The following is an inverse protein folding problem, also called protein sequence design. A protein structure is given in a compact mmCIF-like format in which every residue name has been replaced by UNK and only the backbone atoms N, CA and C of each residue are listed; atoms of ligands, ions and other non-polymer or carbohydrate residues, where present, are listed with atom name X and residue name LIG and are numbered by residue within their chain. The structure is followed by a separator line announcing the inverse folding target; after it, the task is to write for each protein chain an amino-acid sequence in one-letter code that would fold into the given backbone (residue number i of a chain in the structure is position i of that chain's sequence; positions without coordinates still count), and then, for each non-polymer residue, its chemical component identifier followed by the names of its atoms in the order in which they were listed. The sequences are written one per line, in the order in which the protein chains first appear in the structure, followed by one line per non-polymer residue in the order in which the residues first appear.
data_IF_010416912338
#
_entry.id   IF_010416912338
#
_cell.length_a   1.000
_cell.length_b   1.000
_cell.length_c   1.000
_cell.angle_alpha   90.00
_cell.angle_beta   90.00
_cell.angle_gamma   90.00
#
_symmetry.space_group_name_H-M   'P 1'
#
loop_
_entity.id
_entity.type
_entity.pdbx_description
1 polymer ?
#
# COMPACT_ATOMS: atom_id res chain seq x y z
N UNK A 1 11.53 -25.91 16.55
CA UNK A 1 11.58 -25.54 15.08
C UNK A 1 10.12 -24.72 14.98
N UNK A 2 9.77 -23.75 14.57
CA UNK A 2 8.14 -23.13 13.97
C UNK A 2 7.86 -23.42 13.23
N UNK A 3 7.11 -24.67 13.18
CA UNK A 3 6.33 -24.94 12.07
C UNK A 3 4.89 -24.26 11.21
N UNK A 4 5.45 -22.80 11.96
CA UNK A 4 4.37 -21.80 10.95
C UNK A 4 4.56 -22.32 9.88
N UNK A 5 3.59 -22.21 8.67
CA UNK A 5 3.35 -22.10 7.70
C UNK A 5 3.94 -20.47 7.35
N UNK A 6 4.11 -20.35 5.42
CA UNK A 6 3.77 -19.38 5.07
C UNK A 6 2.50 -18.78 4.85
N UNK A 7 2.67 -17.22 5.26
CA UNK A 7 0.81 -16.82 5.13
C UNK A 7 0.38 -16.20 3.19
N UNK A 8 -0.44 -16.64 2.87
CA UNK A 8 -0.49 -16.95 1.60
C UNK A 8 -2.28 -16.12 1.39
N UNK A 9 -2.26 -14.92 0.84
CA UNK A 9 -3.48 -14.83 -0.02
C UNK A 9 -3.48 -14.47 -1.20
N UNK A 10 -4.17 -15.43 -2.23
CA UNK A 10 -3.92 -15.32 -3.91
C UNK A 10 -5.13 -14.41 -4.43
N UNK A 11 -5.86 -14.15 -3.28
CA UNK A 11 -6.92 -13.23 -3.41
C UNK A 11 -6.79 -11.24 -3.65
N UNK A 12 -5.64 -11.29 -2.43
CA UNK A 12 -5.43 -9.95 -2.11
C UNK A 12 -4.42 -9.68 -3.24
N UNK A 13 -3.87 -10.59 -3.46
CA UNK A 13 -2.96 -10.70 -4.50
C UNK A 13 -3.27 -10.25 -6.08
N UNK A 14 -4.04 -11.24 -6.22
CA UNK A 14 -5.09 -10.37 -7.67
C UNK A 14 -5.74 -9.08 -7.70
N UNK A 15 -6.19 -8.95 -6.45
CA UNK A 15 -6.88 -7.25 -6.15
C UNK A 15 -5.91 -6.23 -6.37
N UNK A 16 -4.35 -6.41 -6.12
CA UNK A 16 -3.59 -5.50 -5.74
C UNK A 16 -2.78 -5.01 -7.35
N UNK A 17 -3.40 -6.29 -8.10
CA UNK A 17 -2.55 -5.66 -9.74
C UNK A 17 -3.54 -4.76 -10.40
N UNK A 18 -2.87 -4.14 -11.12
CA UNK A 18 -3.57 -2.78 -11.89
C UNK A 18 -5.19 -3.57 -13.06
N UNK A 19 -5.88 -3.04 -12.75
CA UNK A 19 -7.16 -2.98 -13.98
C UNK A 19 -6.61 -3.44 -15.48
N UNK A 20 -6.81 -4.94 -15.51
CA UNK A 20 -6.22 -4.95 -17.12
C UNK A 20 -4.71 -5.64 -17.69
N UNK A 21 -4.41 -6.01 -15.87
CA UNK A 21 -2.89 -6.87 -15.62
C UNK A 21 -3.14 -8.18 -14.63
N UNK A 22 -3.29 -9.34 -15.32
CA UNK A 22 -3.18 -10.45 -14.78
C UNK A 22 -1.95 -10.70 -13.78
N UNK A 23 -2.97 -11.41 -12.97
CA UNK A 23 -1.43 -11.84 -11.95
C UNK A 23 -0.47 -12.91 -12.45
N UNK A 24 0.77 -13.12 -13.06
CA UNK A 24 1.70 -14.03 -13.07
C UNK A 24 1.68 -15.22 -12.93
N UNK A 25 1.44 -16.13 -13.84
CA UNK A 25 1.68 -17.52 -13.60
C UNK A 25 2.57 -18.11 -12.29
N UNK A 26 3.91 -17.93 -12.89
CA UNK A 26 5.10 -18.12 -12.10
C UNK A 26 4.65 -17.66 -10.69
N UNK A 27 3.71 -16.68 -10.44
CA UNK A 27 3.82 -15.84 -8.85
C UNK A 27 3.05 -16.68 -8.26
N UNK A 28 1.83 -17.37 -9.08
CA UNK A 28 0.68 -18.30 -8.15
C UNK A 28 1.05 -19.69 -8.01
N UNK A 29 2.30 -20.38 -9.40
CA UNK A 29 3.11 -21.06 -9.17
C UNK A 29 3.66 -21.25 -7.68
N UNK A 30 4.32 -20.08 -7.71
CA UNK A 30 5.41 -19.98 -6.85
C UNK A 30 4.66 -20.21 -4.95
N UNK A 31 3.45 -19.29 -5.01
CA UNK A 31 2.69 -19.52 -3.98
C UNK A 31 2.52 -21.26 -3.52
N UNK A 32 1.44 -21.89 -4.93
CA UNK A 32 1.51 -23.19 -4.87
C UNK A 32 2.42 -24.14 -4.09
N UNK A 33 4.23 -23.70 -4.49
CA UNK A 33 5.36 -24.63 -3.55
C UNK A 33 5.76 -23.95 -2.39
N UNK A 34 4.90 -22.79 -2.31
CA UNK A 34 5.64 -22.41 -0.21
C UNK A 34 4.34 -23.20 0.36
N UNK A 35 3.41 -23.37 -0.29
CA UNK A 35 2.13 -23.77 0.57
C UNK A 35 2.35 -25.23 1.40
N UNK A 36 2.40 -24.94 2.91
CA UNK A 36 2.85 -26.25 3.77
C UNK A 36 4.49 -25.73 4.11
N UNK A 37 5.40 -25.00 3.49
CA UNK A 37 6.25 -24.94 4.28
C UNK A 37 6.84 -24.26 5.22
N UNK A 38 7.78 -24.02 6.09
CA UNK A 38 8.08 -23.12 7.21
C UNK A 38 8.26 -22.18 6.48
N UNK A 39 7.72 -21.10 7.59
CA UNK A 39 7.92 -19.61 7.31
C UNK A 39 9.34 -19.39 7.72
N UNK A 40 10.05 -18.62 6.85
CA UNK A 40 11.55 -18.43 7.19
C UNK A 40 12.36 -19.37 6.27
N UNK A 41 11.95 -20.16 5.77
CA UNK A 41 13.46 -21.60 4.75
C UNK A 41 13.58 -20.60 3.86
N UNK A 42 12.80 -19.67 3.28
CA UNK A 42 13.32 -19.50 1.89
C UNK A 42 13.29 -17.54 2.14
N UNK A 43 13.03 -17.36 2.94
CA UNK A 43 12.61 -15.83 3.38
C UNK A 43 11.48 -15.36 4.46
N UNK A 44 11.49 -14.82 4.80
CA UNK A 44 10.49 -13.90 6.11
C UNK A 44 9.28 -13.35 5.63
N UNK A 45 8.43 -13.51 4.81
CA UNK A 45 7.62 -13.06 4.08
C UNK A 45 5.93 -13.48 4.26
N UNK A 46 4.94 -12.99 3.81
CA UNK A 46 3.94 -12.64 3.59
C UNK A 46 3.80 -12.78 1.63
N UNK A 47 3.15 -13.96 1.23
CA UNK A 47 1.97 -13.85 -0.19
C UNK A 47 1.15 -12.86 0.10
N UNK A 48 1.10 -12.23 0.18
CA UNK A 48 -0.29 -11.14 0.44
C UNK A 48 0.20 -9.75 -0.55
N UNK A 49 -0.91 -9.40 -1.27
CA UNK A 49 -1.44 -8.33 -2.06
C UNK A 49 -1.94 -7.05 -1.72
N UNK A 50 -0.81 -6.11 -1.05
CA UNK A 50 -1.54 -4.62 -0.93
C UNK A 50 -1.19 -3.53 -1.82
N UNK A 51 -2.34 -2.73 -1.36
CA UNK A 51 -2.24 -1.21 -2.71
C UNK A 51 -0.85 -0.29 -1.94
N UNK A 52 -0.49 0.78 -2.55
CA UNK A 52 0.29 1.69 -2.41
C UNK A 52 0.45 2.71 -1.33
N UNK A 53 -1.33 2.36 -1.07
CA UNK A 53 -1.77 3.75 -0.17
C UNK A 53 -1.05 2.75 1.34
N UNK A 54 -1.31 1.59 1.81
CA UNK A 54 -0.77 0.86 2.90
C UNK A 54 0.68 0.28 2.64
N UNK A 55 1.59 0.56 1.84
CA UNK A 55 3.14 0.60 1.52
C UNK A 55 3.51 2.11 2.16
N UNK A 56 4.94 1.60 2.62
CA UNK A 56 6.16 2.93 2.83
C UNK A 56 5.84 3.96 2.04
N UNK A 57 4.96 4.54 1.54
CA UNK A 57 5.14 5.86 0.74
C UNK A 57 4.07 6.89 0.76
N UNK A 58 4.62 8.21 0.73
CA UNK A 58 4.05 9.26 1.17
C UNK A 58 2.50 9.56 0.23
N UNK A 59 1.43 9.21 0.58
CA UNK A 59 0.10 9.11 -0.15
C UNK A 59 0.36 8.47 -1.62
N UNK A 60 0.04 7.20 -1.15
CA UNK A 60 0.14 6.56 -2.34
C UNK A 60 -1.10 5.72 -2.94
N UNK A 61 -2.12 6.44 -2.46
CA UNK A 61 -3.42 6.34 -2.74
C UNK A 61 -3.32 6.33 -4.77
N UNK A 62 -3.05 7.47 -5.21
CA UNK A 62 -2.39 7.61 -6.65
C UNK A 62 -1.81 6.87 -7.73
N UNK A 63 -1.15 5.87 -6.98
CA UNK A 63 0.14 5.09 -7.57
C UNK A 63 -0.82 3.81 -7.41
N UNK A 64 -1.69 3.22 -7.25
CA UNK A 64 -2.61 1.43 -7.12
C UNK A 64 -2.70 1.45 -8.82
N UNK A 65 -2.17 2.40 -9.34
CA UNK A 65 -2.30 1.35 -11.06
C UNK A 65 -0.65 1.85 -11.45
N UNK A 66 0.40 1.56 -10.83
CA UNK A 66 2.13 2.42 -10.88
C UNK A 66 2.65 0.98 -10.16
N UNK A 67 1.70 0.14 -9.12
CA UNK A 67 2.41 -0.98 -8.42
C UNK A 67 1.46 -2.00 -8.43
N UNK A 68 2.09 -3.45 -8.32
CA UNK A 68 1.42 -4.86 -7.94
C UNK A 68 2.07 -5.15 -6.84
N UNK A 69 1.99 -4.79 -5.73
CA UNK A 69 2.69 -5.40 -4.38
C UNK A 69 2.23 -6.56 -4.19
N UNK A 70 3.06 -7.56 -3.85
CA UNK A 70 2.76 -9.19 -3.76
C UNK A 70 2.99 -9.93 -2.77
N UNK A 71 4.19 -9.22 -1.75
CA UNK A 71 5.05 -9.63 -0.58
C UNK A 71 5.17 -8.59 0.40
N UNK A 72 5.15 -8.90 1.20
CA UNK A 72 4.93 -7.93 3.09
C UNK A 72 5.93 -8.52 4.01
N UNK A 73 6.63 -8.12 4.49
CA UNK A 73 7.67 -8.10 4.49
C UNK A 73 7.41 -8.23 6.29
N UNK A 74 8.12 -8.33 7.68
CA UNK A 74 7.72 -8.09 8.74
C UNK A 74 7.89 -6.75 9.98
N UNK A 75 8.44 -6.00 9.00
CA UNK A 75 9.44 -4.88 9.33
C UNK A 75 7.89 -3.58 8.76
N UNK A 76 7.01 -3.97 7.80
CA UNK A 76 6.28 -3.08 7.14
C UNK A 76 6.11 -2.85 5.90
N UNK A 77 8.09 -3.77 5.55
CA UNK A 77 7.91 -3.34 3.88
C UNK A 77 7.47 -4.16 2.71
N UNK A 78 7.31 -3.36 1.74
CA UNK A 78 6.47 -4.17 0.57
C UNK A 78 7.56 -4.49 -0.91
N UNK A 79 7.30 -5.68 -1.36
CA UNK A 79 7.71 -5.81 -2.49
C UNK A 79 6.79 -6.05 -3.37
N UNK A 80 7.26 -5.72 -5.02
CA UNK A 80 6.09 -6.38 -6.17
C UNK A 80 6.81 -5.15 -7.27
N UNK A 81 5.81 -5.47 -8.42
CA UNK A 81 6.40 -5.08 -9.53
C UNK A 81 6.14 -3.59 -9.77
N UNK A 82 6.98 -2.95 -9.93
CA UNK A 82 6.34 -1.51 -10.70
C UNK A 82 6.52 -0.99 -12.22
N UNK A 83 5.78 -0.27 -12.71
CA UNK A 83 5.44 -0.18 -14.07
C UNK A 83 5.74 1.62 -14.05
N UNK A 84 6.05 2.11 -13.44
CA UNK A 84 6.58 3.58 -13.41
C UNK A 84 5.61 4.65 -14.42
N UNK A 85 5.88 4.96 -15.65
CA UNK A 85 4.90 5.99 -15.79
C UNK A 85 3.83 5.52 -16.57
N UNK A 86 3.74 4.33 -16.97
CA UNK A 86 2.81 3.94 -18.11
C UNK A 86 3.05 1.86 -17.68
N UNK A 87 1.64 1.56 -18.09
CA UNK A 87 1.09 -0.04 -17.99
C UNK A 87 2.00 -0.91 -18.85
N UNK A 88 2.46 -0.31 -19.92
CA UNK A 88 3.41 -0.71 -21.24
C UNK A 88 4.16 -1.88 -21.07
N UNK A 89 4.64 -2.56 -19.53
CA UNK A 89 5.67 -3.41 -19.40
C UNK A 89 4.49 -4.34 -19.02
N UNK A 90 4.43 -5.93 -19.63
CA UNK A 90 3.98 -7.27 -19.31
C UNK A 90 5.18 -7.64 -18.61
N UNK A 91 6.21 -7.74 -17.90
CA UNK A 91 7.21 -7.67 -17.02
C UNK A 91 7.96 -6.49 -16.23
N UNK A 92 7.39 -6.14 -15.37
CA UNK A 92 7.80 -4.62 -14.90
C UNK A 92 9.14 -5.25 -13.86
N UNK A 93 9.53 -4.52 -13.35
CA UNK A 93 11.09 -4.85 -12.87
C UNK A 93 10.35 -4.75 -11.28
N UNK A 94 10.51 -5.87 -10.47
CA UNK A 94 10.79 -5.81 -8.98
C UNK A 94 11.15 -4.99 -8.25
N UNK A 95 10.47 -4.32 -7.17
CA UNK A 95 11.45 -3.28 -6.37
C UNK A 95 10.77 -3.53 -5.40
N UNK A 96 11.39 -3.00 -4.25
CA UNK A 96 11.19 -2.99 -2.61
C UNK A 96 10.95 -1.58 -2.30
N UNK A 97 9.20 -1.34 -1.42
CA UNK A 97 9.77 -0.11 -0.63
C UNK A 97 9.37 -0.20 0.85
N UNK A 98 10.84 -0.04 1.27
CA UNK A 98 11.34 0.01 3.09
C UNK A 98 10.61 0.58 3.99
N UNK A 99 10.07 0.19 5.02
CA UNK A 99 9.44 0.80 6.20
C UNK A 99 10.09 1.77 6.48
N UNK A 100 11.90 1.80 6.80
CA UNK A 100 12.88 2.96 7.11
C UNK A 100 12.60 4.05 5.87
N UNK A 101 12.39 3.74 4.75
CA UNK A 101 13.26 5.05 3.01
C UNK A 101 13.77 4.31 2.37
N UNK A 102 13.57 3.14 2.90
CA UNK A 102 14.79 2.53 1.56
C UNK A 102 14.38 1.72 0.51
N UNK A 103 14.39 2.54 -0.68
CA UNK A 103 13.62 2.29 -2.20
C UNK A 103 15.33 1.57 -2.74
N UNK A 104 14.95 0.29 -3.26
CA UNK A 104 15.27 -0.16 -4.57
C UNK A 104 14.82 -1.04 -5.34
N UNK A 105 15.61 -1.03 -6.34
CA UNK A 105 15.34 -1.87 -7.42
C UNK A 105 15.72 -3.43 -6.94
N UNK A 106 14.92 -4.23 -6.69
CA UNK A 106 15.23 -5.89 -6.26
C UNK A 106 15.77 -6.64 -7.53
N UNK A 107 15.22 -6.87 -8.56
CA UNK A 107 15.10 -7.56 -9.60
C UNK A 107 14.78 -6.74 -10.85
N UNK A 108 15.19 -7.62 -11.99
CA UNK A 108 14.50 -6.71 -13.61
C UNK A 108 13.22 -7.47 -13.71
N UNK A 109 13.20 -8.97 -13.21
CA UNK A 109 11.84 -9.93 -13.09
C UNK A 109 11.46 -9.89 -12.11
N UNK A 110 10.30 -11.22 -12.51
CA UNK A 110 10.03 -11.93 -11.25
C UNK A 110 10.73 -13.18 -11.00
N UNK A 111 11.37 -13.98 -12.57
CA UNK A 111 11.89 -14.92 -12.36
C UNK A 111 13.54 -14.13 -11.50
N UNK A 112 14.00 -13.15 -12.25
CA UNK A 112 15.22 -12.58 -11.19
C UNK A 112 15.28 -12.43 -10.24
N UNK A 113 14.17 -12.14 -9.47
CA UNK A 113 14.10 -12.23 -7.84
C UNK A 113 13.73 -13.26 -7.11
N UNK A 114 13.23 -14.06 -7.94
CA UNK A 114 13.04 -16.03 -7.37
C UNK A 114 14.69 -16.05 -7.43
N UNK A 115 15.45 -16.11 -8.20
CA UNK A 115 16.72 -16.58 -8.53
C UNK A 115 17.56 -15.66 -7.52
N UNK A 116 17.03 -14.32 -7.32
CA UNK A 116 18.30 -13.97 -6.16
C UNK A 116 17.77 -14.84 -4.48
N UNK A 117 16.44 -14.91 -4.12
CA UNK A 117 16.19 -16.20 -3.03
C UNK A 117 16.73 -17.14 -2.74
N UNK A 118 17.11 -17.77 -4.35
CA UNK A 118 17.74 -19.11 -4.31
C UNK A 118 19.24 -18.52 -3.53
N UNK A 119 19.91 -17.98 -3.97
CA UNK A 119 21.44 -17.62 -3.70
C UNK A 119 21.44 -17.05 -3.27
N UNK A 120 20.06 -16.04 -2.19
CA UNK A 120 20.71 -15.13 -0.79
C UNK A 120 21.20 -14.14 -1.29
N UNK A 121 21.15 -13.20 -2.63
CA UNK A 121 21.71 -12.57 -2.99
C UNK A 121 21.03 -11.14 -2.73
N UNK A 122 20.74 -10.75 -1.46
CA UNK A 122 19.88 -9.75 -0.71
C UNK A 122 20.75 -8.55 0.34
N UNK A 123 21.12 -7.19 -0.07
CA UNK A 123 21.57 -6.39 0.71
C UNK A 123 20.76 -6.74 2.30
N UNK A 124 21.83 -5.89 3.66
CA UNK A 124 21.23 -5.90 4.78
C UNK A 124 19.85 -5.16 4.57
N UNK A 125 19.51 -4.24 4.04
CA UNK A 125 18.22 -3.53 4.59
C UNK A 125 16.80 -4.66 3.89
N UNK A 126 17.75 -5.64 3.01
CA UNK A 126 16.50 -6.41 2.54
C UNK A 126 16.76 -7.99 3.40
N UNK A 127 17.32 -8.08 4.78
CA UNK A 127 17.98 -9.13 4.77
C UNK A 127 16.57 -10.25 5.62
N UNK A 128 15.17 -9.58 5.67
CA UNK A 128 13.87 -10.19 5.79
C UNK A 128 13.78 -11.50 4.36
N UNK A 129 14.62 -10.82 3.29
CA UNK A 129 14.48 -11.55 2.26
C UNK A 129 15.69 -12.83 2.00
N UNK A 130 16.35 -13.26 3.23
CA UNK A 130 17.18 -14.27 3.31
C UNK A 130 16.23 -15.40 4.44
N UNK A 131 16.71 -16.79 4.26
CA UNK A 131 16.43 -17.54 5.65
C UNK A 131 16.85 -17.20 6.43
N UNK A 132 15.92 -18.16 7.48
CA UNK A 132 16.04 -17.24 8.81
C UNK A 132 17.35 -18.74 9.28
N UNK A 133 17.89 -18.25 10.01
CA UNK A 133 19.09 -18.86 10.77
C UNK A 133 18.31 -20.46 11.82
N UNK A 134 17.21 -20.13 12.43
CA UNK A 134 17.04 -21.65 12.79
C UNK A 134 15.81 -22.27 12.61
N UNK A 135 15.75 -21.84 10.99
CA UNK A 135 14.65 -22.41 10.28
C UNK A 135 15.69 -23.65 9.40
N UNK A 136 15.34 -24.65 8.78
CA UNK A 136 15.78 -25.02 8.14
C UNK A 136 15.68 -24.59 6.58
N UNK A 137 17.05 -23.92 6.12
CA UNK A 137 16.97 -23.50 4.84
C UNK A 137 16.29 -24.27 3.35
N UNK A 138 15.92 -23.76 2.57
CA UNK A 138 15.09 -24.18 1.52
C UNK A 138 15.76 -23.75 -0.02
N UNK A 139 16.41 -22.74 -0.10
CA UNK A 139 16.66 -22.44 -0.89
C UNK A 139 17.43 -23.33 -2.09
N UNK A 140 18.28 -24.63 -2.15
CA UNK A 140 18.01 -25.47 -3.18
C UNK A 140 16.86 -26.05 -3.54
N UNK A 141 16.29 -26.52 -2.67
CA UNK A 141 14.84 -27.15 -3.54
C UNK A 141 13.90 -25.89 -4.14
N UNK A 142 14.09 -24.96 -3.96
CA UNK A 142 13.27 -23.46 -4.42
C UNK A 142 14.21 -23.40 -5.77
N UNK A 143 15.35 -23.63 -5.54
CA UNK A 143 16.46 -23.58 -7.01
C UNK A 143 16.26 -24.99 -7.89
N UNK A 144 15.92 -26.10 -7.47
CA UNK A 144 15.41 -26.89 -8.32
C UNK A 144 13.94 -26.89 -8.72
N UNK A 145 13.09 -26.47 -8.16
CA UNK A 145 12.04 -25.82 -8.69
C UNK A 145 11.76 -25.28 -9.48
N UNK A 146 12.55 -23.79 -9.36
CA UNK A 146 12.39 -22.84 -10.39
C UNK A 146 13.37 -23.30 -11.93
N UNK A 147 14.12 -24.44 -11.67
CA UNK A 147 14.66 -24.77 -12.89
C UNK A 147 13.64 -26.07 -13.77
N UNK A 148 12.83 -26.30 -13.24
CA UNK A 148 11.55 -27.11 -13.11
C UNK A 148 10.60 -26.58 -13.68
N UNK A 149 10.41 -25.18 -13.62
CA UNK A 149 9.22 -24.43 -14.48
C UNK A 149 9.38 -24.57 -15.85
N UNK A 150 8.04 -24.86 -16.59
CA UNK A 150 8.18 -24.68 -17.98
C UNK A 150 8.96 -22.91 -18.21
N UNK A 151 9.36 -22.93 -19.53
CA UNK A 151 9.83 -21.94 -20.04
C UNK A 151 8.64 -20.68 -20.42
N UNK A 152 8.05 -20.42 -19.97
CA UNK A 152 6.97 -19.06 -20.29
C UNK A 152 7.60 -17.94 -19.62
N UNK A 153 7.76 -17.51 -20.62
CA UNK A 153 8.05 -16.06 -20.76
C UNK A 153 9.49 -15.87 -20.35
N UNK A 154 10.48 -16.47 -20.00
CA UNK A 154 11.61 -16.34 -19.72
C UNK A 154 12.37 -15.53 -20.95
N UNK A 155 12.04 -14.38 -20.41
CA UNK A 155 12.36 -13.36 -20.93
C UNK A 155 14.26 -13.06 -21.14
N UNK A 156 14.57 -13.82 -22.40
CA UNK A 156 15.96 -13.57 -22.86
C UNK A 156 16.51 -12.66 -22.89
N UNK A 157 16.89 -11.62 -21.53
CA UNK A 157 17.03 -9.96 -21.37
C UNK A 157 18.68 -10.42 -21.27
N UNK A 158 19.25 -11.55 -21.49
CA UNK A 158 21.00 -11.72 -21.80
C UNK A 158 21.02 -11.04 -23.10
N UNK A 159 20.70 -9.67 -23.16
CA UNK A 159 21.48 -8.83 -24.32
C UNK A 159 21.32 -7.24 -23.55
N UNK A 160 22.34 -6.70 -23.27
CA UNK A 160 22.52 -5.25 -22.59
C UNK A 160 21.33 -5.05 -21.43
N UNK A 161 22.10 -4.66 -20.68
CA UNK A 161 21.23 -4.39 -19.36
C UNK A 161 20.92 -3.04 -19.41
N UNK A 162 18.97 -2.89 -19.47
CA UNK A 162 18.61 -2.18 -20.64
C UNK A 162 19.00 -0.96 -19.09
N UNK A 163 19.13 0.77 -19.39
CA UNK A 163 18.89 1.44 -18.28
C UNK A 163 18.17 1.51 -17.36
N UNK A 164 18.33 0.46 -16.79
CA UNK A 164 17.26 0.41 -15.13
C UNK A 164 16.68 1.57 -14.96
N UNK A 165 15.85 1.70 -14.47
CA UNK A 165 14.55 2.82 -14.41
C UNK A 165 14.95 3.41 -12.93
N UNK A 166 15.02 4.60 -12.86
CA UNK A 166 15.67 5.34 -11.55
C UNK A 166 14.25 5.53 -10.42
N UNK A 167 14.02 4.24 -10.25
CA UNK A 167 13.21 3.84 -9.34
C UNK A 167 13.07 4.59 -7.51
N UNK A 168 14.71 4.97 -7.41
CA UNK A 168 14.54 5.66 -6.12
C UNK A 168 14.49 6.83 -6.17
N UNK A 169 14.74 7.52 -7.00
CA UNK A 169 14.43 9.23 -7.57
C UNK A 169 13.07 9.56 -8.17
N UNK A 170 12.53 8.39 -8.43
CA UNK A 170 10.58 8.66 -8.76
C UNK A 170 10.29 8.40 -7.20
N UNK A 171 10.55 7.48 -6.54
CA UNK A 171 9.52 7.61 -4.83
C UNK A 171 10.04 8.73 -3.93
N UNK A 172 11.25 8.85 -4.47
CA UNK A 172 12.34 10.65 -3.58
C UNK A 172 11.16 11.57 -3.89
N UNK A 173 11.28 12.00 -5.29
CA UNK A 173 10.78 12.96 -5.97
C UNK A 173 9.17 12.84 -5.47
N UNK A 174 8.29 11.50 -5.49
CA UNK A 174 6.81 11.87 -4.87
C UNK A 174 7.04 12.12 -3.86
N UNK A 175 7.95 11.14 -3.05
CA UNK A 175 7.09 11.80 -1.71
C UNK A 175 7.22 13.60 -0.96
N UNK A 176 8.65 13.86 -1.96
CA UNK A 176 8.66 15.31 -1.83
C UNK A 176 7.46 16.26 -2.21
N UNK A 177 6.94 15.93 -3.45
CA UNK A 177 6.23 16.63 -4.12
C UNK A 177 4.91 16.37 -3.64
N UNK A 178 4.09 15.35 -2.80
CA UNK A 178 3.17 15.54 -2.32
C UNK A 178 3.43 15.94 -0.84
N UNK A 179 4.41 15.61 -0.53
CA UNK A 179 4.12 16.90 1.02
C UNK A 179 4.42 18.21 0.79
N UNK A 180 4.99 18.61 -0.41
CA UNK A 180 5.31 20.38 -0.58
C UNK A 180 3.50 20.26 -1.16
N UNK A 181 2.86 19.07 -1.85
CA UNK A 181 1.11 19.28 -2.71
C UNK A 181 0.40 19.49 -1.36
N UNK A 182 0.42 18.66 0.39
CA UNK A 182 -0.54 18.94 1.19
C UNK A 182 0.22 19.94 2.10
N UNK A 183 1.27 20.55 2.35
CA UNK A 183 1.82 21.66 2.84
C UNK A 183 0.85 22.75 2.62
N UNK A 184 0.97 22.67 1.06
CA UNK A 184 0.27 24.22 0.69
C UNK A 184 -1.16 23.95 0.01
N UNK A 185 -1.69 22.84 0.16
CA UNK A 185 -3.12 22.51 -0.18
C UNK A 185 -4.06 23.47 0.91
N UNK A 186 -4.78 24.11 -0.05
CA UNK A 186 -6.04 25.25 0.21
C UNK A 186 -6.74 24.77 1.46
N UNK A 187 -7.36 23.18 1.08
CA UNK A 187 -8.26 23.17 2.12
C UNK A 187 -7.81 22.11 3.41
N UNK A 188 -6.21 22.20 3.18
CA UNK A 188 -5.33 21.31 4.44
C UNK A 188 -5.24 22.98 5.80
N UNK A 189 -4.82 23.90 4.62
CA UNK A 189 -4.55 25.04 5.68
C UNK A 189 -5.82 25.41 6.10
N UNK A 190 -7.22 25.17 5.79
CA UNK A 190 -8.22 25.49 5.86
C UNK A 190 -8.62 24.60 7.37
N UNK A 191 -8.24 23.42 6.75
CA UNK A 191 -8.52 22.40 8.21
C UNK A 191 -7.79 22.68 9.58
N UNK A 192 -6.55 23.53 9.39
CA UNK A 192 -5.88 23.82 10.36
C UNK A 192 -6.08 24.24 10.93
N UNK A 193 -6.37 25.76 10.00
CA UNK A 193 -6.99 26.66 10.97
C UNK A 193 -8.50 26.65 11.99
N UNK A 194 -9.07 25.78 11.41
CA UNK A 194 -10.32 25.35 11.87
C UNK A 194 -10.22 24.59 13.78
N UNK A 195 -8.91 23.70 13.45
CA UNK A 195 -8.84 22.67 14.46
C UNK A 195 -7.53 23.49 15.32
N UNK A 196 -7.34 24.44 15.30
CA UNK A 196 -6.33 25.33 15.93
C UNK A 196 -5.98 25.09 17.59
N UNK A 197 -7.39 24.91 18.00
CA UNK A 197 -7.49 24.66 19.24
C UNK A 197 -6.63 23.40 19.46
N UNK A 198 -6.49 22.78 18.48
CA UNK A 198 -5.93 21.50 18.95
C UNK A 198 -4.50 21.17 18.68
N UNK A 199 -3.97 22.08 18.18
CA UNK A 199 -2.26 22.16 17.83
C UNK A 199 -1.52 21.38 19.17
N UNK A 200 -0.13 21.01 19.07
CA UNK A 200 -0.02 19.86 19.88
C UNK A 200 1.08 21.10 21.01
N UNK A 201 0.72 20.68 22.19
CA UNK A 201 1.37 21.42 22.96
C UNK A 201 3.11 21.36 23.40
N UNK A 202 3.62 20.06 22.28
CA UNK A 202 4.61 19.95 23.11
C UNK A 202 6.01 20.87 22.27
N UNK A 203 6.63 20.86 22.44
CA UNK A 203 8.45 21.06 22.29
C UNK A 203 9.36 20.57 20.95
N UNK A 204 8.44 19.80 20.40
CA UNK A 204 9.48 19.15 19.26
C UNK A 204 8.89 19.45 18.16
N UNK A 205 9.63 19.10 16.97
CA UNK A 205 8.81 19.66 15.55
C UNK A 205 8.13 18.35 15.22
N UNK A 206 7.95 17.13 15.68
CA UNK A 206 7.25 16.28 15.08
C UNK A 206 6.17 15.72 16.31
N UNK A 207 5.44 16.84 16.82
CA UNK A 207 4.69 16.78 18.02
C UNK A 207 3.55 17.07 16.88
N UNK A 208 2.74 16.05 17.12
CA UNK A 208 1.34 16.54 16.09
C UNK A 208 0.21 15.63 17.11
N UNK A 209 -1.03 16.30 16.69
CA UNK A 209 -2.68 15.80 17.44
C UNK A 209 -3.08 14.87 15.89
N UNK A 210 -3.56 13.82 16.35
CA UNK A 210 -3.77 12.81 15.24
C UNK A 210 -5.33 12.97 15.26
N UNK A 211 -5.66 13.07 14.22
CA UNK A 211 -7.29 12.53 13.84
C UNK A 211 -7.57 11.38 13.05
N UNK A 212 -9.25 11.02 13.07
CA UNK A 212 -9.75 10.18 11.90
C UNK A 212 -10.88 10.79 11.98
N UNK A 213 -10.82 10.59 10.76
CA UNK A 213 -12.34 11.02 10.32
C UNK A 213 -13.30 9.78 9.00
N UNK A 214 -14.17 9.69 9.35
CA UNK A 214 -15.38 8.50 8.72
C UNK A 214 -15.88 9.18 7.49
N UNK A 215 -15.99 9.16 6.50
CA UNK A 215 -16.91 9.66 5.87
C UNK A 215 -18.00 7.99 4.31
N UNK A 216 -19.21 8.03 5.07
CA UNK A 216 -19.84 7.25 4.10
C UNK A 216 -21.43 7.69 3.93
N UNK A 217 -21.55 7.76 2.45
CA UNK A 217 -22.80 8.33 1.92
C UNK A 217 -22.67 9.91 2.72
N UNK A 218 -24.00 9.73 3.83
CA UNK A 218 -24.40 10.97 4.30
C UNK A 218 -24.14 10.70 5.95
N UNK A 219 -23.59 9.48 5.75
CA UNK A 219 -22.69 9.20 7.84
C UNK A 219 -21.50 10.08 7.73
N UNK A 220 -21.23 10.85 8.74
CA UNK A 220 -19.97 11.31 9.11
C UNK A 220 -19.72 11.34 10.74
N UNK A 221 -18.49 10.91 10.89
CA UNK A 221 -17.91 11.33 11.95
C UNK A 221 -16.35 11.44 12.38
N UNK A 222 -15.62 12.43 12.80
CA UNK A 222 -14.50 13.08 13.57
C UNK A 222 -14.50 12.82 14.83
N UNK A 223 -13.07 12.17 14.74
CA UNK A 223 -12.05 12.02 16.16
C UNK A 223 -10.85 12.56 16.48
N UNK A 224 -10.69 13.00 17.72
CA UNK A 224 -8.85 13.49 18.30
C UNK A 224 -8.58 11.94 18.70
N UNK A 225 -7.15 11.56 18.59
CA UNK A 225 -6.98 10.58 19.18
C UNK A 225 -6.06 10.84 20.59
N UNK A 226 -6.02 11.84 21.22
CA UNK A 226 -5.02 12.09 22.17
C UNK A 226 -4.80 11.38 23.45
N UNK A 227 -6.04 11.08 23.68
CA UNK A 227 -6.00 9.49 24.86
C UNK A 227 -7.05 8.32 24.00
N UNK A 228 -6.79 8.10 22.92
CA UNK A 228 -7.89 7.30 22.53
C UNK A 228 -9.22 8.32 21.21
N UNK A 229 -10.07 7.14 20.55
CA UNK A 229 -10.93 8.14 20.31
C UNK A 229 -12.17 8.97 21.14
N UNK A 230 -11.99 10.26 20.97
CA UNK A 230 -12.76 11.35 21.19
C UNK A 230 -13.44 12.17 20.40
N UNK A 231 -14.63 12.29 20.55
CA UNK A 231 -15.33 13.41 19.76
C UNK A 231 -14.69 15.18 20.52
N UNK A 232 -14.99 15.84 19.57
CA UNK A 232 -14.41 17.05 19.83
C UNK A 232 -15.28 18.03 19.16
N UNK A 233 -15.23 19.36 19.65
CA UNK A 233 -16.24 20.19 19.12
C UNK A 233 -16.36 21.23 18.15
N UNK A 234 -15.24 21.00 17.23
CA UNK A 234 -15.24 21.18 16.20
C UNK A 234 -15.40 20.41 14.76
N UNK A 235 -15.96 19.34 15.41
CA UNK A 235 -15.94 17.81 14.28
C UNK A 235 -16.99 18.22 12.80
N UNK A 236 -18.34 18.70 13.86
CA UNK A 236 -19.20 19.33 12.63
C UNK A 236 -19.05 20.41 11.47
N UNK A 237 -18.23 21.62 12.30
CA UNK A 237 -17.82 22.76 12.00
C UNK A 237 -16.78 22.00 10.70
N UNK A 238 -15.67 21.06 10.51
CA UNK A 238 -14.78 20.68 8.82
C UNK A 238 -15.48 19.34 8.62
N UNK A 239 -16.75 19.26 8.15
CA UNK A 239 -17.49 17.97 7.71
C UNK A 239 -17.79 18.50 6.46
N UNK A 240 -17.82 19.95 6.07
CA UNK A 240 -18.08 20.37 4.77
C UNK A 240 -17.05 20.53 3.93
N UNK A 241 -15.85 20.92 4.57
CA UNK A 241 -14.44 20.67 3.99
C UNK A 241 -14.00 19.87 3.27
N UNK A 242 -14.49 18.35 4.33
CA UNK A 242 -13.93 17.51 4.02
C UNK A 242 -14.67 16.62 3.09
N UNK A 243 -16.23 16.45 2.70
CA UNK A 243 -16.71 16.51 1.45
C UNK A 243 -16.55 17.00 0.23
N UNK A 244 -16.01 17.82 0.32
CA UNK A 244 -15.23 19.02 -0.76
C UNK A 244 -14.35 18.52 -1.32
N UNK A 245 -13.12 18.36 -0.03
CA UNK A 245 -11.79 17.26 -0.75
C UNK A 245 -12.18 15.89 -1.46
N UNK A 246 -13.29 15.19 -0.91
CA UNK A 246 -13.58 13.82 -1.75
C UNK A 246 -13.94 14.08 -2.61
N UNK A 247 -14.38 14.88 -2.84
CA UNK A 247 -15.09 14.95 -4.12
C UNK A 247 -14.25 15.81 -5.79
N UNK A 248 -13.29 16.84 -4.63
CA UNK A 248 -12.19 17.56 -5.09
C UNK A 248 -11.06 15.94 -5.79
N UNK A 249 -10.83 15.29 -4.77
CA UNK A 249 -9.98 14.09 -5.03
C UNK A 249 -10.63 13.04 -6.57
N UNK A 250 -11.98 12.83 -5.97
CA UNK A 250 -12.66 11.94 -6.77
C UNK A 250 -12.82 12.26 -8.42
N UNK A 251 -12.86 13.77 -8.43
CA UNK A 251 -12.68 13.94 -9.63
C UNK A 251 -10.86 14.37 -10.22
N UNK A 252 -10.10 14.31 -9.37
CA UNK A 252 -8.58 14.37 -9.46
C UNK A 252 -8.45 12.79 -10.12
N UNK A 253 -8.76 11.86 -9.53
CA UNK A 253 -9.16 10.38 -9.85
C UNK A 253 -9.95 9.54 -9.82
N UNK A 254 -10.81 9.48 -10.35
CA UNK A 254 -11.96 9.04 -10.72
C UNK A 254 -12.25 7.28 -10.27
N UNK A 255 -11.13 6.44 -10.54
CA UNK A 255 -10.88 5.28 -10.68
C UNK A 255 -10.76 4.67 -9.58
N UNK A 256 -10.12 5.58 -8.44
CA UNK A 256 -9.99 5.27 -6.92
C UNK A 256 -11.65 5.58 -6.14
N UNK A 257 -12.41 6.20 -6.53
CA UNK A 257 -13.60 6.82 -6.22
C UNK A 257 -13.60 7.34 -5.11
N UNK A 258 -14.31 6.98 -4.13
CA UNK A 258 -14.59 7.95 -2.62
C UNK A 258 -13.65 7.22 -1.52
N UNK A 259 -12.85 8.05 -0.87
CA UNK A 259 -12.48 7.10 -0.03
C UNK A 259 -13.49 7.29 1.92
N UNK A 260 -13.24 6.10 2.44
CA UNK A 260 -13.97 5.95 3.30
C UNK A 260 -13.55 6.46 4.84
N UNK A 261 -12.51 6.70 5.23
CA UNK A 261 -11.62 7.98 6.11
C UNK A 261 -10.55 7.85 5.55
N UNK A 262 -10.27 8.89 6.79
CA UNK A 262 -9.22 9.89 6.69
C UNK A 262 -7.97 10.05 7.71
N UNK A 263 -7.42 9.81 8.01
CA UNK A 263 -6.09 9.84 8.91
C UNK A 263 -5.34 10.88 8.79
N UNK A 264 -5.20 12.02 10.09
CA UNK A 264 -3.98 12.89 9.42
C UNK A 264 -3.54 13.38 10.83
N UNK A 265 -2.35 14.22 11.37
CA UNK A 265 -1.63 14.32 12.40
C UNK A 265 -1.41 16.55 11.74
N UNK A 266 -2.09 16.86 12.98
CA UNK A 266 -1.62 18.55 13.25
C UNK A 266 -0.51 18.51 13.61
N UNK A 267 0.26 19.41 13.31
CA UNK A 267 1.32 19.99 13.60
C UNK A 267 1.30 20.92 14.72
N UNK A 268 2.77 21.76 15.10
CA UNK A 268 2.75 22.29 15.77
C UNK A 268 2.33 23.88 14.88
N UNK A 269 3.01 23.86 13.69
CA UNK A 269 2.92 24.83 12.74
C UNK A 269 1.67 24.85 12.02
N UNK A 270 0.92 24.07 12.15
CA UNK A 270 -0.81 24.29 11.15
C UNK A 270 -0.58 23.11 10.46
N UNK A 271 0.71 22.71 10.12
CA UNK A 271 0.32 21.88 9.06
C UNK A 271 -0.67 20.74 9.09
N UNK A 272 -1.50 20.45 7.81
CA UNK A 272 -1.80 18.56 8.11
C UNK A 272 -2.04 17.93 7.27
N UNK A 273 -1.03 16.84 7.57
CA UNK A 273 -0.73 15.72 6.49
C UNK A 273 -1.88 14.61 6.60
N UNK A 274 -2.67 14.40 5.64
CA UNK A 274 -3.35 13.16 5.41
C UNK A 274 -2.91 12.22 4.87
N UNK A 275 -3.99 10.83 5.30
CA UNK A 275 -3.93 9.87 4.99
C UNK A 275 -5.19 9.38 4.67
N UNK A 276 -5.70 8.41 3.80
CA UNK A 276 -6.90 8.14 3.14
C UNK A 276 -7.19 6.62 3.06
N UNK A 277 -8.14 5.98 3.33
CA UNK A 277 -7.92 4.35 3.50
C UNK A 277 -9.56 4.28 2.57
N UNK A 278 -9.49 3.76 1.37
CA UNK A 278 -10.18 3.46 0.69
C UNK A 278 -10.99 1.63 0.66
N UNK A 279 -10.47 1.10 1.74
CA UNK A 279 -10.20 -0.53 1.51
C UNK A 279 -11.12 -0.94 3.24
N UNK A 280 -10.92 -0.35 3.58
CA UNK A 280 -11.56 -0.98 5.51
C UNK A 280 -12.94 -0.26 4.97
N UNK A 281 -13.81 -0.63 5.77
CA UNK A 281 -15.24 -0.21 6.22
C UNK A 281 -15.20 0.35 7.62
N UNK A 282 -14.89 1.62 7.80
CA UNK A 282 -14.80 2.46 8.48
C UNK A 282 -16.33 2.24 9.99
N UNK A 283 -15.90 2.28 10.77
CA UNK A 283 -16.72 2.54 12.09
C UNK A 283 -17.29 3.96 12.84
N UNK A 284 -18.65 4.06 12.80
CA UNK A 284 -19.20 5.38 12.49
C UNK A 284 -20.13 5.08 13.71
N UNK A 285 -20.41 5.87 14.96
CA UNK A 285 -21.12 5.64 16.41
C UNK A 285 -20.84 4.38 16.79
N UNK A 286 -19.68 4.00 16.84
CA UNK A 286 -19.30 2.57 17.27
C UNK A 286 -19.95 1.28 16.66
N UNK A 287 -20.60 1.56 15.33
CA UNK A 287 -20.90 0.80 14.26
C UNK A 287 -20.23 0.60 12.76
N UNK A 288 -20.42 -0.67 12.51
CA UNK A 288 -19.71 -0.93 10.75
C UNK A 288 -20.76 0.25 10.13
N UNK A 289 -19.96 1.41 9.65
CA UNK A 289 -20.93 2.07 8.41
C UNK A 289 -22.03 1.48 7.61
N UNK A 290 -22.86 2.16 7.11
CA UNK A 290 -24.36 1.11 6.43
C UNK A 290 -23.55 0.77 4.87
N UNK A 291 -23.76 -0.20 4.69
CA UNK A 291 -23.99 -0.67 3.44
C UNK A 291 -24.69 -0.11 2.42
N UNK A 292 -25.89 0.25 3.02
CA UNK A 292 -26.70 0.94 1.65
C UNK A 292 -26.01 2.80 1.19
N UNK A 293 -25.33 2.94 1.90
CA UNK A 293 -25.15 4.23 2.00
C UNK A 293 -23.41 3.58 1.65
N UNK A 294 -22.52 2.94 1.63
CA UNK A 294 -21.34 2.68 1.02
C UNK A 294 -21.58 2.31 -0.31
N UNK A 295 -22.55 1.29 -0.64
CA UNK A 295 -22.97 1.02 -2.03
C UNK A 295 -23.83 2.22 -3.11
N UNK A 296 -24.29 3.42 -2.60
CA UNK A 296 -24.81 4.46 -2.70
C UNK A 296 -23.52 5.47 -3.35
N UNK A 297 -22.18 5.56 -2.34
CA UNK A 297 -21.14 5.98 -3.10
C UNK A 297 -20.60 4.84 -3.83
N UNK A 298 -20.25 3.94 -3.85
CA UNK A 298 -19.77 3.56 -5.34
C UNK A 298 -20.72 3.50 -6.60
N UNK A 299 -22.22 4.19 -6.53
CA UNK A 299 -22.32 3.79 -7.48
C UNK A 299 -22.67 4.99 -8.43
N UNK A 300 -22.33 6.27 -7.26
CA UNK A 300 -22.06 7.70 -7.50
C UNK A 300 -20.78 7.71 -7.98
N UNK A 301 -19.65 6.86 -7.47
CA UNK A 301 -18.29 6.52 -7.78
C UNK A 301 -17.69 5.65 -8.34
N UNK A 302 -18.09 5.12 -9.21
CA UNK A 302 -16.85 3.66 -9.60
C UNK A 302 -15.64 3.76 -9.33
N UNK A 303 -15.84 2.24 -9.37
CA UNK A 303 -14.30 2.01 -9.29
C UNK A 303 -14.09 0.65 -9.96
N UNK A 304 -13.22 -0.04 -10.54
CA UNK A 304 -12.99 -1.36 -11.08
C UNK A 304 -13.39 -1.92 -10.23
N UNK A 305 -13.54 -3.29 -10.39
CA UNK A 305 -14.48 -4.23 -9.96
C UNK A 305 -13.03 -4.68 -8.60
N UNK A 306 -11.98 -5.20 -9.16
CA UNK A 306 -11.07 -5.58 -8.35
C UNK A 306 -10.52 -5.26 -7.32
N UNK A 307 -10.89 -3.43 -7.29
CA UNK A 307 -10.54 -2.76 -6.33
C UNK A 307 -11.63 -1.94 -6.24
N UNK A 308 -13.05 -2.66 -5.58
CA UNK A 308 -14.42 -2.51 -5.09
C UNK A 308 -13.91 -3.41 -3.74
N UNK A 309 -13.98 -2.98 -2.44
CA UNK A 309 -13.48 -3.63 -1.30
C UNK A 309 -14.57 -4.99 -1.39
N UNK A 310 -14.03 -5.85 -0.83
CA UNK A 310 -14.69 -7.52 -0.68
C UNK A 310 -15.71 -7.13 0.57
N UNK A 311 -15.99 -6.32 1.46
CA UNK A 311 -17.31 -6.01 2.41
C UNK A 311 -18.08 -5.43 1.68
N UNK A 312 -17.93 -4.82 0.11
CA UNK A 312 -19.37 -4.14 -0.35
C UNK A 312 -19.26 -5.05 -1.85
N UNK A 313 -19.02 -5.95 -1.72
CA UNK A 313 -19.22 -6.94 -2.92
C UNK A 313 -20.14 -7.79 -2.36
N UNK A 314 -19.51 -8.04 -1.37
CA UNK A 314 -20.75 -9.29 -0.58
C UNK A 314 -21.77 -9.53 -0.20
N UNK A 315 -22.64 -9.09 -0.59
CA UNK A 315 -24.13 -8.16 -0.32
C UNK A 315 -24.99 -8.04 -1.17
#
# INVERSE_FOLDING_TARGET
MSDTPYPIDLDSIRGAFPPGIETPRLLVDFAGWLEGRPWGSVGCFALQGQFADHAPIVDGSPLRDRFSLFMRLPDGSAVGGWYGAGLDRDDPPIVGLGSEGDYELLAPSLDALLGKLTSQAFDRAWSDLRPREDVACQTVELAQWLAGQPAGDKSTSEEGAPDLPDFRGFVEKWSRDREDYWANHRLMAELGWRLAAHLPKGKTPWDKTHFEVAIVGKQYEARVLSRGPQPFGEAASIESLLRDLREDMRRAQPELGLWYAMKFGLYADGRVMPSFEYDVRPTIDGEPALLSEAKADLARAPRPERWVPKWLAAS
#
